data_IF_210244940686
#
_entry.id   IF_210244940686
#
_cell.length_a   1.000
_cell.length_b   1.000
_cell.length_c   1.000
_cell.angle_alpha   90.00
_cell.angle_beta   90.00
_cell.angle_gamma   90.00
#
_symmetry.space_group_name_H-M   'P 1'
#
loop_
_entity.id
_entity.type
_entity.pdbx_description
1 polymer ?
#
# COMPACT_ATOMS: atom_id res chain seq x y z
N UNK A 1 21.97 -13.75 6.41
CA UNK A 1 21.08 -15.12 5.85
C UNK A 1 19.87 -14.64 5.53
N UNK A 2 19.45 -13.91 7.27
CA UNK A 2 17.77 -13.59 7.06
C UNK A 2 17.41 -12.65 5.80
N UNK A 3 18.23 -11.48 5.59
CA UNK A 3 18.51 -10.27 4.27
C UNK A 3 17.96 -10.95 3.23
N UNK A 4 18.79 -12.08 2.81
CA UNK A 4 18.95 -12.78 1.46
C UNK A 4 17.36 -14.02 1.08
N UNK A 5 17.05 -14.64 2.50
CA UNK A 5 15.73 -14.63 2.28
C UNK A 5 14.22 -14.06 2.51
N UNK A 6 14.88 -12.57 2.73
CA UNK A 6 13.78 -11.59 2.57
C UNK A 6 13.58 -11.22 1.30
N UNK A 7 14.66 -10.84 0.37
CA UNK A 7 14.73 -10.94 -0.73
C UNK A 7 14.16 -11.75 -1.65
N UNK A 8 14.82 -13.20 -1.56
CA UNK A 8 14.11 -14.26 -2.47
C UNK A 8 12.50 -14.47 -2.08
N UNK A 9 11.83 -13.97 -0.73
CA UNK A 9 10.53 -14.21 -0.06
C UNK A 9 10.00 -12.86 -1.24
N UNK A 10 10.45 -11.75 -1.06
CA UNK A 10 9.94 -10.58 -1.83
C UNK A 10 9.57 -11.15 -3.38
N UNK A 11 10.76 -11.24 -4.26
CA UNK A 11 10.67 -11.73 -5.31
C UNK A 11 9.16 -12.34 -5.62
N UNK A 12 9.26 -13.85 -4.88
CA UNK A 12 8.23 -14.75 -4.99
C UNK A 12 6.99 -13.76 -5.03
N UNK A 13 6.55 -13.16 -3.52
CA UNK A 13 6.00 -12.83 -2.92
C UNK A 13 4.89 -11.74 -4.38
N UNK A 14 5.60 -10.92 -4.88
CA UNK A 14 5.18 -10.02 -5.68
C UNK A 14 4.85 -10.94 -6.70
N UNK A 15 5.38 -11.85 -7.57
CA UNK A 15 4.70 -12.23 -8.73
C UNK A 15 3.40 -13.15 -8.27
N UNK A 16 2.54 -13.31 -7.19
CA UNK A 16 1.80 -14.39 -6.54
C UNK A 16 0.89 -13.47 -7.16
N UNK A 17 0.58 -12.13 -6.90
CA UNK A 17 -0.99 -11.16 -6.96
C UNK A 17 -1.44 -11.04 -8.20
N UNK A 18 0.07 -11.37 -9.01
CA UNK A 18 -0.10 -10.51 -10.93
C UNK A 18 -0.41 -11.97 -10.94
N UNK A 19 -0.01 -13.05 -10.78
CA UNK A 19 -0.48 -14.34 -11.93
C UNK A 19 -1.72 -14.71 -11.21
N UNK A 20 -2.14 -14.89 -9.96
CA UNK A 20 -3.28 -15.02 -9.14
C UNK A 20 -4.70 -14.03 -9.95
N UNK A 21 -3.97 -12.46 -10.76
CA UNK A 21 -5.30 -12.29 -11.85
C UNK A 21 -5.19 -12.40 -12.91
N UNK A 22 -3.95 -13.07 -13.54
CA UNK A 22 -4.09 -13.18 -14.73
C UNK A 22 -4.36 -14.63 -15.53
N UNK A 23 -4.21 -15.66 -14.74
CA UNK A 23 -4.43 -16.84 -15.12
C UNK A 23 -5.94 -16.90 -15.14
N UNK A 24 -7.21 -16.79 -14.36
CA UNK A 24 -8.48 -16.39 -14.60
C UNK A 24 -8.87 -16.15 -15.63
N UNK A 25 -8.29 -14.78 -16.07
CA UNK A 25 -8.72 -13.95 -17.87
C UNK A 25 -8.23 -14.79 -18.60
N UNK A 26 -7.03 -15.52 -18.70
CA UNK A 26 -6.33 -16.13 -19.51
C UNK A 26 -6.82 -17.01 -19.88
N UNK A 27 -7.25 -18.43 -19.10
CA UNK A 27 -7.50 -19.55 -19.67
C UNK A 27 -9.17 -19.91 -19.43
N UNK A 28 -9.63 -19.34 -18.44
CA UNK A 28 -11.18 -18.88 -18.28
C UNK A 28 -12.01 -18.04 -19.41
N UNK A 29 -13.10 -18.20 -19.98
CA UNK A 29 -13.80 -17.85 -21.21
C UNK A 29 -14.39 -16.86 -19.82
N UNK A 30 -15.16 -15.17 -21.09
CA UNK A 30 -15.34 -14.43 -20.21
C UNK A 30 -17.14 -14.48 -19.84
N UNK A 31 -17.36 -15.88 -19.78
CA UNK A 31 -18.79 -15.72 -19.49
C UNK A 31 -18.79 -16.36 -17.54
N UNK A 32 -17.60 -16.86 -17.29
CA UNK A 32 -16.92 -17.45 -16.05
C UNK A 32 -16.01 -16.93 -15.35
N UNK A 33 -15.37 -16.15 -16.38
CA UNK A 33 -14.19 -15.21 -15.38
C UNK A 33 -14.77 -14.39 -14.18
N UNK A 34 -15.65 -13.79 -14.03
CA UNK A 34 -16.45 -13.59 -12.67
C UNK A 34 -16.17 -13.91 -11.39
N UNK A 35 -16.87 -15.28 -11.66
CA UNK A 35 -17.06 -16.49 -10.83
C UNK A 35 -15.67 -17.14 -10.23
N UNK A 36 -14.43 -17.19 -11.12
CA UNK A 36 -13.39 -17.92 -10.72
C UNK A 36 -12.77 -16.63 -10.06
N UNK A 37 -12.15 -15.07 -11.02
CA UNK A 37 -11.70 -14.15 -10.01
C UNK A 37 -12.66 -13.76 -8.83
N UNK A 38 -13.88 -14.29 -8.77
CA UNK A 38 -14.45 -14.20 -7.35
C UNK A 38 -13.88 -15.37 -6.27
N UNK A 39 -13.83 -16.14 -6.75
CA UNK A 39 -13.03 -17.34 -6.36
C UNK A 39 -11.52 -17.12 -5.88
N UNK A 40 -10.93 -16.66 -7.03
CA UNK A 40 -9.46 -15.62 -6.25
C UNK A 40 -9.50 -15.21 -5.37
N UNK A 41 -10.27 -13.98 -5.49
CA UNK A 41 -10.69 -12.97 -4.20
C UNK A 41 -11.15 -13.17 -2.83
N UNK A 42 -11.90 -14.36 -2.89
CA UNK A 42 -12.32 -15.41 -1.73
C UNK A 42 -10.77 -16.03 -0.85
N UNK A 43 -9.77 -16.42 -2.10
CA UNK A 43 -8.77 -17.47 -1.60
C UNK A 43 -7.79 -16.15 -0.96
N UNK A 44 -7.59 -14.99 -1.13
CA UNK A 44 -6.85 -13.86 -0.98
C UNK A 44 -7.62 -13.58 0.68
N UNK A 45 -9.15 -12.91 0.90
CA UNK A 45 -9.76 -12.48 1.80
C UNK A 45 -8.74 -13.77 3.27
N UNK A 46 -9.41 -15.58 2.43
CA UNK A 46 -9.38 -16.41 3.64
C UNK A 46 -7.46 -16.45 3.74
N UNK A 47 -6.46 -16.55 2.85
CA UNK A 47 -5.49 -15.82 3.33
C UNK A 47 -4.95 -14.57 4.54
N UNK A 48 -5.58 -13.82 3.70
CA UNK A 48 -5.50 -12.74 4.98
C UNK A 48 -5.88 -12.83 6.27
N UNK A 49 -6.92 -13.55 6.54
CA UNK A 49 -8.01 -13.90 7.56
C UNK A 49 -6.66 -14.78 8.20
N UNK A 50 -6.15 -15.99 7.85
CA UNK A 50 -5.57 -16.97 8.24
C UNK A 50 -3.86 -16.46 8.52
N UNK A 51 -3.54 -15.73 7.89
CA UNK A 51 -2.06 -15.23 7.85
C UNK A 51 -2.01 -14.21 9.30
N UNK A 52 -3.41 -13.82 9.39
CA UNK A 52 -3.31 -12.51 10.85
C UNK A 52 -3.20 -13.68 11.91
N UNK A 53 -4.38 -14.22 12.09
CA UNK A 53 -4.62 -15.56 12.97
C UNK A 53 -3.13 -16.50 13.44
N UNK A 54 -2.60 -17.52 12.47
CA UNK A 54 -1.19 -17.98 12.46
C UNK A 54 -0.18 -16.86 12.69
N UNK A 55 -0.15 -15.90 12.08
CA UNK A 55 0.61 -15.01 13.33
C UNK A 55 0.97 -14.79 13.85
N UNK A 56 -1.01 -14.21 14.83
CA UNK A 56 -0.78 -14.15 15.95
C UNK A 56 -0.11 -15.14 16.95
N UNK A 57 -0.82 -16.56 16.75
CA UNK A 57 -0.38 -17.81 17.16
C UNK A 57 1.10 -17.96 17.19
N UNK A 58 1.51 -17.88 16.40
CA UNK A 58 3.21 -18.34 16.46
C UNK A 58 3.80 -17.29 16.97
N UNK A 59 3.43 -16.06 16.88
CA UNK A 59 4.11 -15.18 17.89
C UNK A 59 3.74 -15.43 19.82
N UNK A 60 2.63 -15.89 19.78
CA UNK A 60 2.26 -16.23 21.09
C UNK A 60 2.53 -17.27 21.59
N UNK A 61 2.89 -18.44 21.19
CA UNK A 61 3.64 -19.76 21.34
C UNK A 61 4.71 -20.13 20.79
N UNK A 62 5.42 -19.66 19.99
CA UNK A 62 6.84 -20.11 19.08
C UNK A 62 7.41 -18.94 18.79
N UNK A 63 9.06 -19.44 18.54
CA UNK A 63 9.66 -17.89 18.23
C UNK A 63 9.38 -17.27 17.29
N UNK A 64 9.48 -15.78 16.88
CA UNK A 64 9.32 -15.35 15.78
C UNK A 64 9.82 -15.77 14.55
N UNK A 65 10.92 -16.35 14.24
CA UNK A 65 11.40 -16.95 13.26
C UNK A 65 10.75 -17.92 12.80
N UNK A 66 9.99 -18.20 13.47
CA UNK A 66 9.02 -19.36 12.42
C UNK A 66 7.68 -18.59 11.26
N UNK A 67 7.80 -17.62 11.88
CA UNK A 67 7.13 -16.73 10.63
C UNK A 67 7.11 -16.63 9.38
N UNK A 68 9.00 -16.68 9.14
CA UNK A 68 9.26 -16.77 8.14
C UNK A 68 9.49 -18.40 7.56
N UNK A 69 8.52 -19.48 8.03
CA UNK A 69 8.78 -20.54 7.16
C UNK A 69 7.55 -21.07 6.77
N UNK A 70 6.35 -20.06 7.63
CA UNK A 70 4.85 -20.34 7.50
C UNK A 70 4.75 -19.81 5.50
N UNK A 71 5.56 -19.27 4.56
CA UNK A 71 5.37 -18.75 3.23
C UNK A 71 6.07 -19.59 2.43
N UNK A 72 6.81 -20.65 2.80
CA UNK A 72 7.36 -22.07 2.68
C UNK A 72 6.27 -23.19 2.37
N UNK A 73 5.12 -22.87 2.63
CA UNK A 73 4.05 -23.55 2.83
C UNK A 73 3.32 -23.87 1.54
N UNK A 74 3.63 -22.55 0.56
CA UNK A 74 3.29 -22.16 -1.03
C UNK A 74 4.28 -22.92 -1.89
N UNK A 75 5.31 -23.46 -1.62
CA UNK A 75 6.16 -24.70 -2.44
C UNK A 75 5.08 -25.85 -2.68
N UNK A 76 4.45 -26.38 -1.88
CA UNK A 76 3.38 -27.08 -1.55
C UNK A 76 2.18 -27.38 -2.96
N UNK A 77 1.74 -26.00 -3.03
CA UNK A 77 1.12 -25.92 -4.58
C UNK A 77 1.52 -25.93 -5.40
N UNK A 78 3.17 -26.26 -5.94
CA UNK A 78 3.46 -26.54 -6.77
C UNK A 78 3.33 -27.52 -7.85
N UNK A 79 3.38 -28.48 -6.94
CA UNK A 79 3.10 -29.86 -8.29
C UNK A 79 1.31 -29.53 -8.48
N UNK A 80 0.74 -29.49 -8.50
CA UNK A 80 -0.50 -28.94 -8.50
C UNK A 80 -0.53 -27.63 -10.08
N UNK A 81 0.19 -26.93 -9.83
CA UNK A 81 0.38 -25.87 -10.88
C UNK A 81 0.99 -26.49 -11.96
N UNK A 82 2.16 -27.39 -11.77
CA UNK A 82 2.72 -28.32 -12.61
C UNK A 82 1.56 -29.31 -13.75
N UNK A 83 0.53 -30.00 -13.14
CA UNK A 83 -0.01 -31.03 -13.19
C UNK A 83 -1.64 -30.10 -14.35
N UNK A 84 -1.78 -29.17 -13.72
CA UNK A 84 -3.04 -28.32 -13.85
C UNK A 84 -2.76 -26.72 -15.17
N UNK A 85 -1.61 -26.33 -15.36
CA UNK A 85 -1.46 -25.52 -15.92
C UNK A 85 -0.88 -26.15 -17.45
N UNK A 86 -1.46 -25.38 -18.15
CA UNK A 86 -1.18 -26.48 -19.55
C UNK A 86 0.40 -25.83 -19.94
N UNK A 87 1.03 -26.41 -20.59
CA UNK A 87 2.62 -25.93 -21.13
C UNK A 87 2.56 -24.98 -22.59
N UNK A 88 1.88 -23.94 -22.30
CA UNK A 88 1.86 -22.84 -23.90
C UNK A 88 3.02 -23.05 -24.37
N UNK A 89 2.89 -23.44 -26.15
CA UNK A 89 3.47 -23.43 -26.89
C UNK A 89 4.17 -21.37 -26.80
N UNK A 90 5.46 -21.64 -26.35
CA UNK A 90 6.02 -20.40 -26.23
C UNK A 90 6.22 -18.96 -27.40
N UNK A 91 4.82 -18.27 -27.13
CA UNK A 91 4.26 -17.40 -27.92
C UNK A 91 4.93 -16.12 -27.58
N UNK A 92 5.61 -16.15 -28.54
CA UNK A 92 6.22 -14.67 -28.55
C UNK A 92 7.35 -14.38 -26.76
N UNK A 93 8.52 -14.54 -27.33
CA UNK A 93 9.76 -14.71 -26.33
C UNK A 93 9.54 -13.14 -26.63
N UNK A 94 9.05 -12.28 -25.68
CA UNK A 94 9.26 -10.43 -25.79
C UNK A 94 10.61 -10.75 -25.10
N UNK A 95 11.17 -9.57 -24.85
CA UNK A 95 12.56 -9.31 -24.35
C UNK A 95 12.44 -9.04 -23.64
N UNK A 96 12.84 -9.72 -21.96
CA UNK A 96 12.46 -9.14 -21.06
C UNK A 96 13.73 -8.15 -20.41
N UNK A 97 13.33 -6.70 -20.49
CA UNK A 97 14.37 -5.75 -20.28
C UNK A 97 15.35 -5.95 -18.64
N UNK A 98 15.87 -6.64 -18.51
CA UNK A 98 16.44 -7.01 -17.44
C UNK A 98 17.63 -5.80 -16.65
N UNK A 99 18.04 -5.05 -17.52
CA UNK A 99 18.77 -3.85 -17.44
C UNK A 99 17.84 -3.08 -16.94
N UNK A 100 16.92 -2.57 -17.83
CA UNK A 100 15.93 -1.64 -16.76
C UNK A 100 15.39 -2.10 -15.19
N UNK A 101 14.91 -3.05 -15.43
CA UNK A 101 14.77 -3.79 -13.83
C UNK A 101 15.79 -3.88 -12.90
N UNK A 102 16.86 -3.79 -13.45
CA UNK A 102 18.10 -3.80 -12.25
C UNK A 102 17.95 -2.37 -11.91
N UNK A 103 18.21 -1.90 -12.92
CA UNK A 103 18.47 0.28 -13.34
C UNK A 103 17.55 0.52 -11.83
N UNK A 104 16.11 -0.01 -12.29
CA UNK A 104 14.89 0.56 -11.38
C UNK A 104 15.00 0.25 -10.11
N UNK A 105 15.44 -0.88 -9.31
CA UNK A 105 16.11 -2.11 -8.50
C UNK A 105 17.15 -1.30 -7.65
N UNK A 106 17.98 -1.10 -8.51
CA UNK A 106 19.36 -0.30 -7.41
C UNK A 106 19.30 1.00 -7.61
N UNK A 107 17.79 1.98 -8.29
CA UNK A 107 17.69 3.15 -7.96
C UNK A 107 17.22 3.54 -6.87
N UNK A 108 15.79 2.77 -6.45
CA UNK A 108 14.83 2.35 -5.42
C UNK A 108 15.74 1.89 -3.96
N UNK A 109 16.86 1.39 -4.65
CA UNK A 109 17.52 0.61 -3.16
C UNK A 109 18.58 1.79 -2.57
N UNK A 110 18.97 2.24 -3.39
CA UNK A 110 20.32 3.45 -2.97
C UNK A 110 19.21 4.61 -2.38
N UNK A 111 17.78 5.17 -3.13
CA UNK A 111 17.05 6.18 -2.35
C UNK A 111 16.98 5.55 -1.09
N UNK A 112 16.38 4.57 -0.89
CA UNK A 112 16.01 3.77 0.58
C UNK A 112 17.54 4.00 1.34
N UNK A 113 18.80 3.64 0.81
CA UNK A 113 19.56 3.69 1.66
C UNK A 113 19.99 4.87 2.33
N UNK A 114 20.04 6.08 1.26
CA UNK A 114 19.98 7.25 1.00
C UNK A 114 19.52 7.95 2.17
N UNK A 115 17.83 7.53 2.32
CA UNK A 115 17.14 7.91 3.10
C UNK A 115 17.10 7.79 4.60
N UNK A 116 17.26 6.32 4.36
CA UNK A 116 17.33 5.74 6.17
C UNK A 116 18.69 6.17 7.20
N UNK A 117 19.96 5.91 6.10
CA UNK A 117 20.87 6.10 6.51
C UNK A 117 21.81 8.30 6.66
N UNK A 118 20.95 8.71 6.18
CA UNK A 118 21.23 10.12 5.57
C UNK A 118 22.55 10.57 5.39
N UNK A 119 22.48 9.93 4.11
CA UNK A 119 23.70 9.42 2.76
C UNK A 119 23.57 10.37 1.48
N UNK A 120 23.96 11.26 1.59
CA UNK A 120 23.98 11.88 0.28
C UNK A 120 24.59 11.43 -0.97
N UNK A 121 25.56 10.92 -0.69
CA UNK A 121 25.78 10.35 -2.26
C UNK A 121 24.97 9.12 -2.62
N UNK A 122 24.63 8.24 -1.65
CA UNK A 122 23.61 7.36 -1.80
C UNK A 122 22.18 7.68 -2.55
N UNK A 123 21.81 9.24 -2.17
CA UNK A 123 21.10 9.90 -3.08
C UNK A 123 21.61 10.36 -4.25
N UNK A 124 22.66 11.08 -4.50
CA UNK A 124 23.28 11.12 -5.79
C UNK A 124 23.31 9.77 -6.98
N UNK A 125 23.53 8.62 -6.20
CA UNK A 125 23.75 7.18 -6.48
C UNK A 125 22.44 6.78 -7.32
N UNK A 126 21.29 7.10 -6.63
CA UNK A 126 19.87 6.87 -7.03
C UNK A 126 19.17 7.74 -8.28
N UNK A 127 19.74 9.02 -7.89
CA UNK A 127 19.20 10.30 -8.97
C UNK A 127 20.57 9.54 -10.55
N UNK A 128 21.50 9.09 -9.90
CA UNK A 128 22.47 8.76 -11.32
C UNK A 128 21.70 7.46 -12.33
N UNK A 129 21.11 6.75 -11.52
CA UNK A 129 20.65 4.92 -11.73
C UNK A 129 19.37 5.59 -12.05
N UNK A 130 18.42 6.39 -11.47
CA UNK A 130 17.20 6.63 -12.20
C UNK A 130 17.39 7.40 -13.28
N UNK A 131 17.89 8.32 -13.74
CA UNK A 131 18.46 8.65 -15.03
C UNK A 131 18.89 8.20 -16.04
N UNK A 132 19.87 6.97 -15.57
CA UNK A 132 19.82 6.10 -16.40
C UNK A 132 18.54 5.16 -16.94
N UNK A 133 17.92 4.48 -15.60
CA UNK A 133 16.43 4.01 -16.35
C UNK A 133 15.76 4.86 -17.72
N UNK A 134 15.50 5.90 -16.98
CA UNK A 134 14.84 6.37 -17.91
C UNK A 134 14.79 6.85 -19.24
N UNK A 135 16.67 6.77 -19.78
CA UNK A 135 16.94 7.07 -20.88
C UNK A 135 17.28 5.02 -21.55
N UNK A 136 17.14 4.39 -20.00
CA UNK A 136 16.44 3.04 -21.03
C UNK A 136 15.50 2.52 -21.89
N UNK A 137 14.89 3.44 -20.43
CA UNK A 137 13.09 3.02 -21.16
C UNK A 137 12.70 3.24 -21.99
N UNK A 138 13.24 4.72 -22.73
CA UNK A 138 12.81 5.36 -23.98
C UNK A 138 13.82 4.95 -25.46
N UNK A 139 14.51 4.14 -25.10
CA UNK A 139 15.87 3.46 -26.04
C UNK A 139 15.26 2.50 -26.52
N UNK A 140 14.61 1.46 -25.58
CA UNK A 140 14.49 -0.23 -25.29
C UNK A 140 13.83 -0.26 -26.26
N UNK A 141 13.71 -1.62 -26.94
CA UNK A 141 12.74 -1.88 -27.59
C UNK A 141 11.28 -2.07 -27.35
N UNK A 142 11.59 -3.34 -25.84
CA UNK A 142 10.99 -4.23 -25.08
C UNK A 142 11.23 -3.25 -23.97
N UNK A 143 10.63 -2.35 -23.53
CA UNK A 143 11.50 -1.45 -21.90
C UNK A 143 10.60 -2.05 -20.67
N UNK A 144 11.08 -2.60 -19.71
CA UNK A 144 10.60 -3.00 -18.35
C UNK A 144 9.03 -2.00 -18.16
N UNK A 145 9.75 -0.79 -17.89
CA UNK A 145 7.82 -0.06 -17.76
C UNK A 145 7.87 0.87 -19.26
N UNK A 146 6.45 0.60 -19.72
CA UNK A 146 6.35 1.26 -20.94
C UNK A 146 6.25 2.49 -20.82
N UNK A 147 7.08 3.77 -21.40
CA UNK A 147 6.65 5.19 -21.05
C UNK A 147 5.11 5.86 -21.53
N UNK A 148 5.05 5.20 -22.35
CA UNK A 148 3.49 5.46 -23.01
C UNK A 148 2.25 5.66 -22.24
N UNK A 149 1.90 4.50 -21.16
CA UNK A 149 0.97 4.61 -20.22
C UNK A 149 0.84 5.67 -19.28
N UNK A 150 2.13 6.71 -18.86
CA UNK A 150 2.35 7.93 -18.17
C UNK A 150 2.01 8.66 -19.04
N UNK A 151 1.39 8.82 -20.55
CA UNK A 151 1.27 9.95 -21.40
C UNK A 151 -0.89 10.14 -21.28
N UNK A 152 -1.36 9.13 -20.33
CA UNK A 152 -2.07 9.09 -19.62
C UNK A 152 -2.25 9.96 -18.93
N UNK A 153 -2.54 11.31 -18.47
CA UNK A 153 -2.49 12.07 -17.88
C UNK A 153 -3.74 11.85 -16.45
N UNK A 154 -4.95 10.84 -16.52
CA UNK A 154 -5.60 10.45 -15.43
C UNK A 154 -4.77 9.04 -14.49
N UNK A 155 -4.37 8.40 -15.40
CA UNK A 155 -3.63 7.54 -15.03
C UNK A 155 -2.38 7.99 -13.97
N UNK A 156 -1.46 9.01 -14.73
CA UNK A 156 -0.47 9.34 -13.88
C UNK A 156 -1.01 10.27 -12.97
N UNK A 157 -1.94 11.26 -12.85
CA UNK A 157 -2.40 11.55 -11.46
C UNK A 157 -3.06 10.99 -10.82
N UNK A 158 -3.58 9.50 -10.64
CA UNK A 158 -4.27 8.84 -9.98
C UNK A 158 -3.11 7.76 -9.06
N UNK A 159 -1.88 7.60 -9.95
CA UNK A 159 -0.55 7.33 -9.31
C UNK A 159 0.18 8.04 -8.54
N UNK A 160 0.00 9.40 -8.35
CA UNK A 160 0.52 10.53 -8.05
C UNK A 160 -0.11 10.58 -6.66
N UNK A 161 -1.33 10.46 -6.28
CA UNK A 161 -2.04 10.54 -5.34
C UNK A 161 -2.20 9.27 -5.03
N UNK A 162 -2.30 8.31 -5.32
CA UNK A 162 -1.89 6.90 -4.59
C UNK A 162 -0.31 6.65 -3.86
N UNK A 163 0.66 7.20 -4.74
CA UNK A 163 2.12 7.19 -4.20
C UNK A 163 1.74 7.90 -2.79
N UNK A 164 1.01 9.62 -3.09
CA UNK A 164 1.24 10.07 -1.60
C UNK A 164 0.39 9.11 -0.58
N UNK A 165 -1.30 9.10 -0.60
CA UNK A 165 -2.24 8.44 0.43
C UNK A 165 -1.34 7.19 0.68
N UNK A 166 -0.65 6.12 -0.28
CA UNK A 166 -0.41 5.15 0.52
C UNK A 166 1.19 5.44 1.13
N UNK A 167 1.92 6.40 0.76
CA UNK A 167 3.13 6.76 1.78
C UNK A 167 2.42 7.39 3.16
N UNK A 168 1.21 7.81 3.22
CA UNK A 168 0.70 8.78 4.37
C UNK A 168 -0.11 7.27 5.32
N UNK A 169 -0.40 6.42 4.71
CA UNK A 169 -0.84 5.12 5.41
C UNK A 169 -0.31 4.13 5.86
N UNK A 170 1.64 4.12 5.20
CA UNK A 170 2.63 3.67 6.23
C UNK A 170 2.12 4.03 7.41
N UNK A 171 2.19 4.81 8.09
CA UNK A 171 2.41 5.31 9.43
C UNK A 171 1.39 4.56 10.13
N UNK A 172 0.35 4.51 10.14
CA UNK A 172 -1.30 3.24 10.72
C UNK A 172 -0.16 1.94 11.07
N UNK A 173 0.63 1.48 10.20
CA UNK A 173 1.16 0.60 10.48
C UNK A 173 3.33 0.02 10.87
N UNK A 174 3.42 1.61 10.84
CA UNK A 174 4.94 1.84 10.99
C UNK A 174 5.27 2.55 12.25
N UNK A 175 4.26 3.79 12.45
CA UNK A 175 4.37 4.87 13.23
C UNK A 175 3.55 4.50 14.85
N UNK A 176 2.05 3.50 14.35
CA UNK A 176 1.59 3.26 15.34
C UNK A 176 2.12 2.67 16.19
N UNK A 177 2.40 1.21 16.06
CA UNK A 177 3.15 0.01 16.84
C UNK A 177 4.25 1.00 17.64
N UNK A 178 5.15 1.76 17.13
CA UNK A 178 6.38 2.42 17.39
C UNK A 178 6.00 3.19 18.81
N UNK A 179 4.71 4.06 18.09
CA UNK A 179 4.04 5.10 19.38
C UNK A 179 3.72 3.69 20.81
N UNK A 180 3.20 2.99 20.88
CA UNK A 180 2.84 1.95 21.52
C UNK A 180 3.67 1.62 22.53
N UNK A 181 4.84 1.09 21.52
CA UNK A 181 6.01 0.61 22.13
C UNK A 181 6.78 1.40 22.95
N UNK A 182 6.79 2.85 22.61
CA UNK A 182 7.99 3.65 23.13
C UNK A 182 7.28 4.70 24.13
N UNK A 183 5.69 4.63 23.70
CA UNK A 183 5.14 6.26 24.82
C UNK A 183 4.47 5.10 25.60
N UNK A 184 3.27 4.17 25.29
CA UNK A 184 2.67 3.35 26.08
C UNK A 184 3.25 2.22 26.76
N UNK A 185 5.27 2.10 26.65
CA UNK A 185 5.83 0.75 27.28
C UNK A 185 5.43 -0.29 27.09
N UNK A 186 4.05 -0.71 25.70
CA UNK A 186 3.85 -2.06 25.70
C UNK A 186 4.74 -2.83 25.20
N UNK A 187 4.07 -4.39 25.71
CA UNK A 187 5.40 -5.29 25.36
C UNK A 187 4.56 -5.78 23.60
N UNK A 188 5.42 -6.15 22.76
CA UNK A 188 5.41 -6.89 21.66
C UNK A 188 3.81 -7.19 21.37
N UNK A 189 3.73 -8.41 22.59
CA UNK A 189 2.32 -9.25 22.42
C UNK A 189 0.80 -8.22 22.20
N UNK A 190 1.16 -7.32 23.28
CA UNK A 190 0.02 -5.91 23.66
C UNK A 190 -0.26 -5.39 22.33
N UNK A 191 0.93 -4.96 21.91
CA UNK A 191 0.45 -4.03 21.15
C UNK A 191 -0.06 -4.57 19.23
N UNK A 192 0.32 -6.02 19.20
CA UNK A 192 -0.71 -6.86 18.78
C UNK A 192 -2.34 -6.48 18.74
N UNK A 193 -2.69 -6.89 20.04
CA UNK A 193 -3.90 -6.91 20.19
C UNK A 193 -4.75 -5.74 20.30
N UNK A 194 -3.37 -4.70 20.42
CA UNK A 194 -4.19 -3.13 19.97
C UNK A 194 -4.36 -2.93 18.80
N UNK A 195 -3.63 -3.16 17.70
CA UNK A 195 -3.31 -3.43 16.53
C UNK A 195 -4.72 -4.25 15.81
N UNK A 196 -4.77 -5.24 15.93
CA UNK A 196 -6.18 -6.51 15.54
C UNK A 196 -7.83 -5.67 15.82
N UNK A 197 -8.10 -5.22 16.43
CA UNK A 197 -9.58 -4.59 16.03
C UNK A 197 -9.81 -3.86 14.99
N UNK A 198 -8.57 -3.08 14.75
CA UNK A 198 -8.51 -2.03 13.60
C UNK A 198 -8.55 -2.74 11.92
N UNK A 199 -7.95 -3.76 12.31
CA UNK A 199 -7.38 -4.79 10.96
C UNK A 199 -8.79 -5.38 10.69
N UNK A 200 -9.40 -6.28 11.67
CA UNK A 200 -10.46 -7.15 11.82
C UNK A 200 -11.94 -6.26 11.22
N UNK A 201 -12.23 -4.79 11.60
CA UNK A 201 -12.98 -4.05 11.38
C UNK A 201 -12.53 -3.40 9.76
N UNK A 202 -11.61 -3.28 9.32
CA UNK A 202 -11.19 -3.37 7.85
C UNK A 202 -11.42 -4.40 7.28
N UNK A 203 -11.30 -5.22 7.50
CA UNK A 203 -11.16 -6.66 6.88
C UNK A 203 -12.95 -6.95 6.44
N UNK A 204 -13.48 -6.84 7.72
CA UNK A 204 -15.26 -6.86 7.27
C UNK A 204 -16.07 -5.49 7.11
N UNK A 205 -15.16 -4.39 7.30
CA UNK A 205 -16.46 -3.00 6.20
C UNK A 205 -15.83 -3.40 4.89
N UNK A 206 -14.56 -3.76 4.04
CA UNK A 206 -14.13 -3.29 2.79
C UNK A 206 -14.92 -3.74 2.25
N UNK A 207 -15.96 -5.10 2.31
CA UNK A 207 -17.05 -5.37 1.49
C UNK A 207 -17.58 -4.51 1.62
N UNK A 208 -18.18 -3.71 2.56
CA UNK A 208 -18.91 -2.70 2.16
C UNK A 208 -18.38 -1.33 1.80
N UNK A 209 -17.23 -1.24 1.52
CA UNK A 209 -16.56 -0.52 0.91
C UNK A 209 -16.73 -0.29 -0.45
N UNK A 210 -16.14 -2.12 -0.68
CA UNK A 210 -16.49 -2.32 -2.34
C UNK A 210 -18.14 -1.74 -2.96
N UNK A 211 -18.97 -2.31 -2.16
CA UNK A 211 -20.21 -2.24 -2.40
C UNK A 211 -20.67 -0.83 -2.66
N UNK A 212 -20.42 0.15 -1.65
CA UNK A 212 -20.56 1.44 -1.80
C UNK A 212 -19.61 2.09 -2.79
N UNK A 213 -18.79 1.85 -3.14
CA UNK A 213 -18.19 1.86 -4.30
C UNK A 213 -18.98 1.79 -5.79
N UNK A 214 -19.71 0.77 -5.68
CA UNK A 214 -20.30 0.55 -6.92
C UNK A 214 -21.83 1.04 -6.88
N UNK A 215 -21.69 1.27 -6.15
CA UNK A 215 -23.41 2.04 -5.61
C UNK A 215 -23.14 3.83 -5.79
N UNK A 216 -22.23 4.49 -5.12
CA UNK A 216 -21.98 5.43 -4.80
C UNK A 216 -21.10 6.11 -5.45
N UNK A 217 -20.52 5.64 -5.81
CA UNK A 217 -19.30 5.97 -7.15
C UNK A 217 -17.70 6.10 -6.36
N UNK A 218 -16.80 5.65 -6.94
CA UNK A 218 -15.56 6.05 -6.25
C UNK A 218 -15.10 7.41 -5.59
N UNK A 219 -15.81 8.67 -6.19
CA UNK A 219 -16.06 9.79 -5.65
C UNK A 219 -16.38 9.62 -4.10
N UNK A 220 -17.01 9.50 -3.69
CA UNK A 220 -18.12 9.43 -2.67
C UNK A 220 -17.22 8.56 -1.43
N UNK A 221 -16.98 7.06 -2.15
CA UNK A 221 -16.02 6.41 -0.99
C UNK A 221 -14.66 6.96 -0.39
N UNK A 222 -14.06 7.85 -1.67
CA UNK A 222 -12.68 8.97 -1.47
C UNK A 222 -12.87 9.84 -0.91
N UNK A 223 -14.28 10.31 -0.58
CA UNK A 223 -14.74 11.50 0.36
C UNK A 223 -14.93 10.62 1.91
N UNK A 224 -15.47 10.02 2.10
CA UNK A 224 -15.97 9.08 3.26
C UNK A 224 -14.38 8.34 3.81
N UNK A 225 -13.14 7.39 2.67
CA UNK A 225 -12.03 7.68 3.26
C UNK A 225 -11.22 8.63 3.75
N UNK A 226 -11.41 9.71 3.05
CA UNK A 226 -10.49 11.04 3.51
C UNK A 226 -10.64 11.61 4.86
N UNK A 227 -12.03 11.40 4.81
CA UNK A 227 -12.84 11.61 6.27
C UNK A 227 -11.97 11.27 7.78
N UNK A 228 -12.17 9.91 7.19
CA UNK A 228 -12.00 8.74 8.29
C UNK A 228 -10.29 8.91 8.53
N UNK A 229 -9.43 8.98 7.68
CA UNK A 229 -7.98 9.58 7.73
C UNK A 229 -8.09 10.80 8.76
N UNK A 230 -8.65 11.90 8.61
CA UNK A 230 -8.45 12.58 9.26
C UNK A 230 -8.81 12.64 10.52
N UNK A 231 -10.10 12.06 10.71
CA UNK A 231 -10.51 12.05 12.04
C UNK A 231 -9.29 11.38 12.73
N UNK A 232 -9.09 10.08 12.38
CA UNK A 232 -7.22 8.95 12.51
C UNK A 232 -6.81 9.98 13.15
N UNK A 233 -5.79 10.63 12.35
CA UNK A 233 -4.52 11.40 12.19
C UNK A 233 -4.93 12.56 12.94
N UNK A 234 -5.87 13.34 12.72
CA UNK A 234 -6.14 14.18 14.04
C UNK A 234 -6.70 13.66 15.64
N UNK A 235 -7.08 12.97 15.69
CA UNK A 235 -7.25 12.19 16.93
C UNK A 235 -6.01 11.17 17.57
N UNK A 236 -4.97 10.77 16.57
CA UNK A 236 -4.01 10.22 17.10
C UNK A 236 -2.36 11.35 17.39
N UNK A 237 -3.00 12.60 16.73
CA UNK A 237 -2.15 13.60 16.67
C UNK A 237 -2.40 14.22 18.47
N UNK A 238 -3.41 14.42 18.57
CA UNK A 238 -4.21 15.05 20.43
C UNK A 238 -3.89 14.14 21.27
N UNK A 239 -4.03 12.62 21.00
CA UNK A 239 -4.37 12.06 21.90
C UNK A 239 -3.34 10.72 22.48
N UNK A 240 -1.91 11.15 21.94
CA UNK A 240 -0.73 9.73 21.81
C UNK A 240 -0.70 9.42 23.27
N UNK A 241 -0.95 10.27 23.78
CA UNK A 241 -0.54 9.90 25.90
C UNK A 241 -1.55 9.70 26.45
N UNK A 242 -2.96 9.21 25.68
CA UNK A 242 -4.10 8.78 26.58
C UNK A 242 -4.37 7.07 26.78
N UNK A 243 -4.81 6.70 27.91
CA UNK A 243 -5.09 5.17 27.82
C UNK A 243 -4.97 4.62 26.28
N UNK A 244 -4.32 3.58 26.53
CA UNK A 244 -4.25 2.66 24.91
C UNK A 244 -5.39 2.18 24.22
N UNK A 245 -6.36 2.14 25.34
CA UNK A 245 -8.17 2.02 24.41
C UNK A 245 -8.43 2.78 23.39
N UNK A 246 -8.19 4.49 23.62
CA UNK A 246 -8.85 5.59 23.03
C UNK A 246 -7.55 5.13 21.93
N UNK A 247 -6.52 4.77 22.08
CA UNK A 247 -5.69 4.81 20.42
C UNK A 247 -6.02 3.76 19.87
N UNK A 248 -6.44 2.57 20.03
CA UNK A 248 -7.42 1.55 19.55
C UNK A 248 -8.44 1.91 18.91
N UNK A 249 -9.45 2.19 19.50
CA UNK A 249 -10.57 3.01 18.78
C UNK A 249 -10.16 3.43 17.40
N UNK A 250 -9.45 4.71 18.13
CA UNK A 250 -8.77 5.56 16.79
C UNK A 250 -8.13 4.91 15.31
N UNK A 251 -7.43 3.92 15.67
CA UNK A 251 -6.79 3.19 15.00
C UNK A 251 -8.22 2.30 14.10
N UNK A 252 -9.13 2.65 13.94
CA UNK A 252 -9.92 1.46 13.79
C UNK A 252 -10.66 2.51 12.11
N UNK A 253 -10.57 3.73 12.74
CA UNK A 253 -10.96 4.73 11.65
C UNK A 253 -9.70 5.10 10.04
N UNK A 254 -8.53 4.48 10.97
CA UNK A 254 -7.15 4.94 9.72
C UNK A 254 -7.64 3.60 9.23
N UNK A 255 -7.67 2.65 9.53
CA UNK A 255 -7.43 1.22 9.00
C UNK A 255 -8.86 0.76 7.78
N UNK A 256 -9.97 1.02 7.96
CA UNK A 256 -10.83 1.44 7.48
C UNK A 256 -10.85 2.34 6.69
N UNK A 257 -10.71 3.55 7.14
CA UNK A 257 -9.94 4.25 5.64
C UNK A 257 -9.30 4.02 4.78
N UNK A 258 -8.26 4.04 5.37
CA UNK A 258 -7.08 3.67 3.96
C UNK A 258 -7.78 1.75 3.22
N UNK A 259 -8.03 1.24 3.93
CA UNK A 259 -8.88 0.07 3.39
C UNK A 259 -10.02 0.70 2.17
N UNK A 260 -10.52 1.43 2.40
CA UNK A 260 -11.67 2.20 1.44
C UNK A 260 -10.65 2.96 0.75
N UNK A 261 -9.98 3.88 0.87
CA UNK A 261 -8.34 4.64 -0.11
C UNK A 261 -8.42 3.98 -1.26
N UNK A 262 -7.57 2.56 -0.77
CA UNK A 262 -7.17 1.26 -1.48
C UNK A 262 -8.25 1.00 -2.35
N UNK A 263 -9.36 0.60 -2.07
CA UNK A 263 -10.33 0.62 -3.37
C UNK A 263 -11.01 1.69 -4.01
N UNK A 264 -11.06 2.90 -3.54
CA UNK A 264 -11.45 3.32 -4.75
C UNK A 264 -10.32 3.77 -5.72
N UNK A 265 -9.03 4.00 -5.22
CA UNK A 265 -7.87 4.31 -5.71
C UNK A 265 -7.53 3.16 -6.55
N UNK A 266 -7.63 1.92 -6.04
CA UNK A 266 -7.66 0.84 -7.25
C UNK A 266 -8.72 1.28 -8.65
N UNK A 267 -9.73 1.02 -8.45
CA UNK A 267 -10.94 1.30 -9.04
C UNK A 267 -11.03 2.60 -10.24
N UNK A 268 -10.22 3.25 -9.59
CA UNK A 268 -10.56 5.02 -10.42
C UNK A 268 -9.18 4.41 -11.18
N UNK A 269 -8.03 4.06 -10.93
CA UNK A 269 -6.93 3.83 -11.70
C UNK A 269 -6.95 2.68 -13.26
N UNK A 270 -7.38 1.82 -12.49
CA UNK A 270 -7.53 0.76 -13.46
C UNK A 270 -8.88 1.13 -14.17
N UNK A 271 -9.85 1.82 -13.81
CA UNK A 271 -11.01 2.63 -14.88
C UNK A 271 -10.28 3.49 -15.77
N UNK A 272 -8.89 4.19 -15.64
CA UNK A 272 -8.15 5.04 -16.86
C UNK A 272 -7.96 4.14 -17.72
N UNK A 273 -7.41 3.01 -17.71
CA UNK A 273 -6.49 2.29 -18.50
C UNK A 273 -7.15 1.60 -19.42
N UNK A 274 -7.07 1.34 -20.77
CA UNK A 274 -7.43 0.33 -21.89
C UNK A 274 -7.75 -1.74 -20.90
N UNK A 275 -8.24 -2.36 -21.64
CA UNK A 275 -8.42 -3.85 -20.85
C UNK A 275 -7.09 -3.98 -20.99
N UNK A 276 -6.27 -4.20 -22.65
CA UNK A 276 -5.14 -4.69 -22.79
C UNK A 276 -3.74 -4.18 -21.90
N UNK A 277 -4.26 -2.80 -21.46
CA UNK A 277 -2.96 -2.18 -20.38
C UNK A 277 -3.34 -2.69 -18.86
N UNK A 278 -4.66 -3.19 -18.51
CA UNK A 278 -4.64 -2.65 -17.09
C UNK A 278 -3.52 -3.88 -16.42
N UNK A 279 -3.47 -4.94 -16.66
CA UNK A 279 -2.60 -5.38 -15.88
C UNK A 279 -1.22 -4.85 -15.77
N UNK A 280 -0.54 -4.23 -16.81
CA UNK A 280 1.08 -4.00 -17.28
C UNK A 280 0.62 -2.20 -15.85
N UNK A 281 -0.39 -1.69 -16.03
CA UNK A 281 -0.76 0.05 -15.40
C UNK A 281 -1.01 -0.62 -13.81
N UNK A 282 -1.89 -1.98 -12.91
CA UNK A 282 -1.61 -2.40 -12.41
C UNK A 282 -0.82 -3.05 -11.15
N UNK A 283 0.32 -3.34 -12.27
CA UNK A 283 1.52 -4.09 -11.49
C UNK A 283 2.08 -2.83 -11.15
N UNK A 284 2.16 -1.57 -12.10
CA UNK A 284 3.01 0.12 -11.93
C UNK A 284 2.06 0.77 -10.72
N UNK A 285 1.23 0.46 -10.70
CA UNK A 285 0.80 0.95 -9.24
C UNK A 285 0.89 0.52 -8.37
N UNK A 286 0.80 -0.94 -8.27
CA UNK A 286 1.71 -2.05 -7.01
C UNK A 286 2.97 -1.33 -6.82
N UNK A 287 3.96 -1.54 -7.37
CA UNK A 287 5.46 -1.12 -7.30
C UNK A 287 5.61 0.13 -7.09
N UNK A 288 4.95 1.37 -7.59
CA UNK A 288 4.74 2.85 -6.59
C UNK A 288 4.52 2.70 -5.46
N UNK A 289 3.37 2.00 -5.24
CA UNK A 289 3.13 1.72 -3.96
C UNK A 289 3.92 0.86 -2.65
N UNK A 290 4.46 0.22 -2.98
CA UNK A 290 5.39 -0.74 -2.15
C UNK A 290 7.10 0.53 -2.43
N UNK A 291 7.30 0.83 -3.40
CA UNK A 291 8.14 2.24 -3.08
C UNK A 291 8.38 2.95 -2.48
N UNK A 292 6.58 3.93 -2.59
CA UNK A 292 6.18 4.90 -1.60
C UNK A 292 6.23 4.66 -0.27
N UNK A 293 6.10 3.56 0.47
CA UNK A 293 5.46 2.53 2.22
C UNK A 293 7.16 2.84 2.27
N UNK A 294 7.87 2.25 1.47
CA UNK A 294 9.17 2.30 1.80
C UNK A 294 10.09 3.66 1.73
N UNK A 295 10.08 4.31 1.28
CA UNK A 295 10.40 5.24 1.43
C UNK A 295 9.79 6.26 2.25
N UNK A 296 8.52 6.09 2.48
CA UNK A 296 7.81 6.75 3.93
C UNK A 296 8.26 6.47 5.19
N UNK A 297 8.39 5.24 5.15
CA UNK A 297 9.15 4.32 6.49
C UNK A 297 10.69 5.30 6.92
N UNK A 298 11.37 4.99 6.29
CA UNK A 298 12.58 5.68 5.95
C UNK A 298 12.76 6.98 6.64
N UNK A 299 11.79 7.67 6.15
CA UNK A 299 11.48 9.05 6.98
C UNK A 299 10.60 9.18 7.98
N UNK A 300 10.28 8.50 8.56
CA UNK A 300 9.34 8.15 9.60
C UNK A 300 9.90 7.94 10.79
N UNK A 301 11.14 6.81 10.20
CA UNK A 301 12.24 6.33 11.48
C UNK A 301 12.66 7.17 11.48
N UNK A 302 13.67 7.91 10.56
CA UNK A 302 14.46 9.34 10.65
C UNK A 302 14.12 10.40 11.57
N UNK A 303 12.89 10.41 11.77
CA UNK A 303 12.15 11.73 11.93
C UNK A 303 11.97 11.33 13.68
N UNK A 304 11.24 9.71 14.00
CA UNK A 304 11.65 9.13 15.07
C UNK A 304 12.87 9.25 15.53
N UNK A 305 13.86 8.99 15.41
CA UNK A 305 15.34 9.08 15.53
C UNK A 305 15.45 10.03 15.97
N UNK A 306 15.60 11.32 15.18
CA UNK A 306 16.00 12.75 15.87
C UNK A 306 15.16 13.37 17.06
N UNK A 307 13.79 12.47 17.26
CA UNK A 307 13.01 12.81 18.33
C UNK A 307 12.46 14.29 17.96
N UNK A 308 11.59 14.65 18.77
CA UNK A 308 11.20 16.28 18.96
C UNK A 308 11.22 16.86 20.27
N UNK A 309 12.04 17.79 20.47
CA UNK A 309 11.56 18.75 21.63
C UNK A 309 10.52 19.72 21.67
N UNK A 310 9.69 20.62 20.88
CA UNK A 310 9.03 21.32 20.01
C UNK A 310 7.73 20.22 20.31
N UNK A 311 6.53 20.97 20.83
CA UNK A 311 5.42 20.60 20.82
C UNK A 311 4.37 21.52 19.53
N UNK A 312 4.18 20.71 18.05
CA UNK A 312 3.33 21.43 17.85
C UNK A 312 1.90 21.44 17.53
N UNK A 313 1.00 20.50 18.12
CA UNK A 313 0.01 20.32 18.58
C UNK A 313 -0.23 20.86 20.02
N UNK A 314 -1.01 22.24 20.35
CA UNK A 314 -0.82 22.53 22.01
C UNK A 314 -1.70 21.85 22.51
N UNK A 315 -2.72 20.78 22.33
CA UNK A 315 -3.56 20.43 22.75
C UNK A 315 -3.41 18.97 23.29
N UNK A 316 -1.99 18.20 22.94
CA UNK A 316 -0.82 17.56 23.57
C UNK A 316 0.08 17.40 24.60
N UNK A 317 -0.08 17.23 25.91
CA UNK A 317 0.59 17.75 26.89
C UNK A 317 2.03 16.56 27.13
N UNK A 318 2.05 15.55 26.54
CA UNK A 318 2.97 14.55 26.67
C UNK A 318 4.43 14.89 25.80
N UNK A 319 5.48 15.11 26.92
CA UNK A 319 6.60 15.27 26.03
C UNK A 319 7.25 13.91 25.29
N UNK A 320 6.77 12.98 25.78
CA UNK A 320 7.91 11.95 25.16
C UNK A 320 6.85 11.72 24.15
N UNK A 321 6.02 12.14 23.86
CA UNK A 321 5.18 11.51 22.56
C UNK A 321 4.92 12.93 21.69
N UNK A 322 5.66 13.60 21.45
CA UNK A 322 6.07 14.93 20.74
C UNK A 322 6.61 14.68 19.34
N UNK A 323 6.70 13.88 19.23
CA UNK A 323 7.59 13.59 17.52
C UNK A 323 6.89 12.60 17.35
N UNK A 324 5.53 11.40 17.56
CA UNK A 324 4.59 10.99 16.66
C UNK A 324 3.45 12.24 16.83
N UNK A 325 3.22 12.42 17.44
CA UNK A 325 1.89 13.64 17.58
C UNK A 325 2.47 14.89 16.73
N UNK A 326 3.38 15.39 16.28
CA UNK A 326 3.87 16.23 15.22
C UNK A 326 3.94 15.28 14.20
N UNK A 327 4.53 13.86 14.01
CA UNK A 327 4.29 13.61 12.95
C UNK A 327 2.76 12.85 12.28
N UNK A 328 2.16 13.02 13.20
CA UNK A 328 0.68 12.50 12.53
C UNK A 328 -0.04 13.95 12.59
N UNK A 329 -0.39 15.08 13.31
CA UNK A 329 -0.10 16.13 12.93
C UNK A 329 0.08 16.87 11.14
N UNK A 330 1.12 16.61 10.86
CA UNK A 330 1.68 16.67 9.49
C UNK A 330 0.58 15.88 8.43
N UNK A 331 0.77 14.67 9.10
CA UNK A 331 -0.32 13.71 7.75
C UNK A 331 -1.53 13.94 8.02
N UNK A 332 -1.86 14.69 9.23
CA UNK A 332 -3.66 14.89 9.09
C UNK A 332 -3.41 16.54 8.33
N UNK A 333 -2.63 17.26 8.25
CA UNK A 333 -2.19 18.81 7.34
C UNK A 333 -2.13 18.36 5.93
N UNK A 334 -1.47 17.10 5.41
CA UNK A 334 -1.47 16.73 4.08
C UNK A 334 -2.49 16.16 3.42
N UNK A 335 -2.96 15.45 4.13
CA UNK A 335 -4.19 14.76 3.96
C UNK A 335 -5.49 16.01 3.45
N UNK A 336 -5.30 16.64 4.51
CA UNK A 336 -6.40 17.44 4.27
C UNK A 336 -6.10 18.84 2.87
N UNK A 337 -4.58 18.85 2.70
CA UNK A 337 -4.37 19.24 1.37
C UNK A 337 -5.19 18.41 0.14
N UNK A 338 -4.33 17.13 0.30
CA UNK A 338 -5.19 16.17 -0.73
C UNK A 338 -6.58 16.13 -1.16
N UNK A 339 -7.36 16.35 0.05
CA UNK A 339 -8.69 16.08 0.28
C UNK A 339 -9.26 17.59 -0.09
N UNK A 340 -8.75 18.76 -0.29
CA UNK A 340 -8.93 20.02 -0.58
C UNK A 340 -8.79 19.76 -2.17
N UNK A 341 -7.79 19.22 -2.49
CA UNK A 341 -7.53 18.94 -4.00
C UNK A 341 -8.35 17.98 -4.67
N UNK A 342 -8.42 17.60 -4.17
CA UNK A 342 -9.66 15.89 -5.04
C UNK A 342 -10.90 17.15 -4.80
N UNK A 343 -10.98 17.82 -3.71
CA UNK A 343 -12.97 18.19 -3.83
C UNK A 343 -12.47 19.33 -4.82
N UNK A 344 -11.83 20.26 -5.41
CA UNK A 344 -12.06 21.38 -5.92
C UNK A 344 -11.85 20.97 -7.17
N UNK A 345 -11.23 19.59 -7.68
CA UNK A 345 -10.94 19.15 -9.00
C UNK A 345 -12.05 17.96 -9.25
N UNK A 346 -12.88 17.48 -8.55
CA UNK A 346 -13.90 16.16 -8.45
C UNK A 346 -15.24 16.88 -8.46
N UNK A 347 -15.21 17.68 -7.11
CA UNK A 347 -16.33 17.72 -6.44
C UNK A 347 -17.62 18.25 -7.36
N UNK A 348 -16.89 19.36 -7.80
CA UNK A 348 -18.07 20.60 -9.37
C UNK A 348 -18.66 19.71 -9.74
N UNK A 349 -17.99 18.26 -10.12
CA UNK A 349 -18.81 17.98 -11.73
C UNK A 349 -20.23 17.51 -11.43
N UNK A 350 -20.89 17.29 -9.80
CA UNK A 350 -21.79 16.53 -9.31
C UNK A 350 -23.19 17.34 -9.28
N UNK A 351 -22.72 18.82 -8.95
CA UNK A 351 -23.44 19.95 -8.73
C UNK A 351 -24.03 20.23 -10.24
N UNK A 352 -23.60 20.32 -11.61
CA UNK A 352 -23.66 20.60 -12.77
C UNK A 352 -25.46 19.58 -13.16
N UNK A 353 -25.44 18.71 -12.57
CA UNK A 353 -26.22 17.33 -13.22
C UNK A 353 -27.34 17.42 -12.73
N UNK A 354 -27.69 18.14 -11.90
CA UNK A 354 -28.74 18.06 -11.33
C UNK A 354 -29.85 19.74 -11.37
N UNK A 355 -29.03 20.70 -12.38
CA UNK A 355 -29.34 21.87 -12.88
C UNK A 355 -29.96 21.75 -14.59
N UNK A 356 -29.76 20.11 -14.94
CA UNK A 356 -29.93 20.67 -16.49
C UNK A 356 -31.74 19.39 -16.41
N UNK A 357 -32.10 19.11 -15.12
CA UNK A 357 -33.37 18.44 -15.33
C UNK A 357 -34.33 19.26 -14.55
N UNK A 358 -34.56 20.37 -14.20
CA UNK A 358 -35.06 21.09 -13.74
C UNK A 358 -36.02 22.22 -14.65
#
# INVERSE_FOLDING_TARGET
>A
MALFGRILQAAGAAAIPATAMLIPVRYFPPERRGSVLGMTAVGLALGGALGLVLSALIVSFAHWRWLFAVPLLILATLPFYRKYLAEEDTLSRGSFDWLGGALLGVSVALLLLGVTNGTWWFLLGSLLTLALFIVRIRRAADPFVQPKIFANKRYTAGLVLAVLINGMGIALYYVSPLLLSSVQELSTNWIGFVMVPAAVASALLGRVGGKLADRKGNAYLFFLASGLLLVCFGLLSTFTGIAVIGIACFLIFGNVGQSFMQITLANSISGTLAKEQAGVGMGIFSMLNFISMGIASGIYSKVIDLGATTQWNPVNPYAAAFVYSNIYLVLAALHALIFLFYYFRFGKTRSSGLQANS
#
